data_IF_399084963279
#
_entry.id   IF_399084963279
#
_cell.length_a   1.000
_cell.length_b   1.000
_cell.length_c   1.000
_cell.angle_alpha   90.00
_cell.angle_beta   90.00
_cell.angle_gamma   90.00
#
_symmetry.space_group_name_H-M   'P 1'
#
loop_
_entity.id
_entity.type
_entity.pdbx_description
1 polymer ?
#
# COMPACT_ATOMS: atom_id res chain seq x y z
N UNK A 1 16.67 -21.77 36.76
CA UNK A 1 15.82 -20.93 37.10
C UNK A 1 15.96 -20.86 34.76
N UNK A 2 15.96 -21.87 34.19
CA UNK A 2 16.93 -21.89 32.83
C UNK A 2 15.73 -22.68 31.41
N UNK A 3 14.26 -23.12 31.90
CA UNK A 3 13.69 -24.25 31.14
C UNK A 3 12.33 -23.65 30.69
N UNK A 4 11.75 -22.18 30.62
CA UNK A 4 10.70 -21.91 30.38
C UNK A 4 10.96 -20.81 29.44
N UNK A 5 12.33 -20.45 28.93
CA UNK A 5 12.57 -19.98 27.28
C UNK A 5 12.27 -20.74 26.17
N UNK A 6 12.57 -22.16 26.36
CA UNK A 6 13.20 -22.54 25.43
C UNK A 6 11.33 -23.68 24.76
N UNK A 7 10.43 -23.71 25.84
CA UNK A 7 9.24 -24.59 25.53
C UNK A 7 8.22 -23.53 25.14
N UNK A 8 8.62 -22.41 25.21
CA UNK A 8 8.04 -21.64 24.38
C UNK A 8 8.14 -21.29 23.01
N UNK A 9 9.46 -21.02 22.80
CA UNK A 9 10.04 -21.09 21.40
C UNK A 9 9.70 -22.38 20.46
N UNK A 10 9.97 -23.57 21.01
CA UNK A 10 9.11 -24.51 20.01
C UNK A 10 8.00 -24.80 20.25
N UNK A 11 7.03 -24.75 21.05
CA UNK A 11 5.87 -24.46 20.97
C UNK A 11 5.45 -23.47 19.87
N UNK A 12 5.80 -22.30 19.98
CA UNK A 12 5.47 -21.49 18.87
C UNK A 12 5.59 -21.40 17.24
N UNK A 13 7.13 -22.46 17.18
CA UNK A 13 7.10 -22.90 15.94
C UNK A 13 6.11 -23.85 14.94
N UNK A 14 5.69 -24.86 16.43
CA UNK A 14 4.56 -25.59 16.11
C UNK A 14 3.57 -25.27 15.32
N UNK A 15 3.41 -24.24 16.17
CA UNK A 15 1.40 -23.31 15.76
C UNK A 15 2.15 -22.42 14.55
N UNK A 16 2.91 -21.89 14.32
CA UNK A 16 3.87 -21.71 13.21
C UNK A 16 2.91 -22.23 11.18
N UNK A 17 3.06 -23.73 11.92
CA UNK A 17 2.71 -24.52 10.78
C UNK A 17 0.58 -24.80 11.06
N UNK A 18 0.40 -23.55 11.98
CA UNK A 18 -1.08 -23.97 11.78
C UNK A 18 -1.94 -22.33 11.61
N UNK A 19 -1.24 -21.77 10.92
CA UNK A 19 -1.64 -20.42 11.31
C UNK A 19 -2.87 -20.73 10.40
N UNK A 20 -4.03 -19.53 11.25
CA UNK A 20 -5.14 -19.31 10.84
C UNK A 20 -5.32 -17.41 10.44
N UNK A 21 -5.87 -16.80 9.90
CA UNK A 21 -6.01 -15.35 9.64
C UNK A 21 -6.48 -14.48 10.96
N UNK A 22 -7.29 -15.61 12.23
CA UNK A 22 -7.58 -14.94 13.76
C UNK A 22 -6.20 -14.76 13.95
N UNK A 23 -5.15 -15.66 14.19
CA UNK A 23 -4.14 -15.90 14.83
C UNK A 23 -2.92 -14.69 14.31
N UNK A 24 -2.63 -14.50 13.28
CA UNK A 24 -1.95 -13.02 12.22
C UNK A 24 -1.93 -12.14 12.83
N UNK A 25 -4.11 -11.60 12.55
CA UNK A 25 -4.37 -10.47 12.98
C UNK A 25 -4.28 -10.15 14.24
N UNK A 26 -4.24 -10.92 15.24
CA UNK A 26 -4.12 -11.24 16.87
C UNK A 26 -2.52 -11.04 16.85
N UNK A 27 -1.62 -11.00 16.72
CA UNK A 27 -0.33 -11.21 16.77
C UNK A 27 0.00 -9.68 16.96
N UNK A 28 0.61 -9.53 18.66
CA UNK A 28 1.40 -8.41 18.65
C UNK A 28 2.74 -7.65 17.97
N UNK A 29 2.22 -6.90 17.15
CA UNK A 29 3.27 -6.19 16.07
C UNK A 29 4.69 -6.05 16.49
N UNK A 30 5.34 -6.29 17.89
CA UNK A 30 6.65 -6.53 18.32
C UNK A 30 7.44 -7.71 17.97
N UNK A 31 6.09 -9.11 18.04
CA UNK A 31 6.49 -10.51 18.25
C UNK A 31 6.46 -11.02 16.43
N UNK A 32 5.92 -10.08 15.48
CA UNK A 32 6.23 -10.36 14.02
C UNK A 32 7.09 -11.40 13.37
N UNK A 33 7.78 -10.15 13.16
CA UNK A 33 9.01 -10.23 12.60
C UNK A 33 10.39 -11.30 13.36
N UNK A 34 10.19 -11.35 14.70
CA UNK A 34 11.29 -12.08 15.21
C UNK A 34 10.27 -13.42 15.37
N UNK A 35 9.05 -14.04 15.63
CA UNK A 35 8.53 -14.98 16.00
C UNK A 35 8.07 -15.82 14.83
N UNK A 36 7.69 -14.90 13.61
CA UNK A 36 6.61 -15.88 12.74
C UNK A 36 6.59 -15.19 10.83
N UNK A 37 7.74 -14.59 10.63
CA UNK A 37 8.43 -14.90 9.40
C UNK A 37 8.83 -15.72 8.97
N UNK A 38 9.19 -17.29 9.28
CA UNK A 38 9.09 -18.20 8.81
C UNK A 38 7.93 -18.66 8.56
N UNK A 39 6.84 -18.06 9.20
CA UNK A 39 5.53 -18.96 9.27
C UNK A 39 5.25 -18.28 7.90
N UNK A 40 5.07 -16.63 8.03
CA UNK A 40 4.49 -15.53 6.82
C UNK A 40 5.30 -16.02 5.67
N UNK A 41 6.35 -16.55 5.69
CA UNK A 41 7.66 -16.79 4.35
C UNK A 41 6.66 -17.97 3.71
N UNK A 42 6.09 -19.33 4.55
CA UNK A 42 5.86 -20.45 4.02
C UNK A 42 4.30 -20.24 3.80
N UNK A 43 3.77 -19.01 4.16
CA UNK A 43 2.31 -18.71 3.88
C UNK A 43 2.42 -17.86 2.18
N UNK A 44 3.19 -16.68 2.39
CA UNK A 44 3.64 -16.04 1.27
C UNK A 44 4.55 -16.80 -0.01
N UNK A 45 4.91 -18.32 0.41
CA UNK A 45 5.78 -19.23 -0.42
C UNK A 45 5.10 -18.51 -2.25
N UNK A 46 5.85 -17.93 -3.02
CA UNK A 46 5.31 -17.90 -4.67
C UNK A 46 4.39 -19.33 -5.32
N UNK A 47 4.92 -20.62 -5.07
CA UNK A 47 4.25 -21.70 -5.31
C UNK A 47 3.17 -22.03 -4.70
N UNK A 48 2.34 -21.10 -3.35
CA UNK A 48 1.26 -20.65 -3.20
C UNK A 48 0.12 -20.07 -3.86
N UNK A 49 0.61 -19.11 -4.82
CA UNK A 49 -0.06 -18.03 -5.45
C UNK A 49 -1.08 -18.66 -6.38
N UNK A 50 -2.55 -18.88 -6.31
CA UNK A 50 -3.38 -19.44 -7.21
C UNK A 50 -2.86 -19.14 -8.92
N UNK A 51 -2.83 -20.19 -9.79
CA UNK A 51 -2.48 -19.96 -11.33
C UNK A 51 -3.82 -19.52 -11.84
N UNK A 52 -4.87 -19.71 -11.63
CA UNK A 52 -6.15 -19.01 -12.19
C UNK A 52 -7.04 -18.25 -11.10
N UNK A 53 -7.15 -16.96 -11.71
CA UNK A 53 -8.78 -16.40 -10.66
C UNK A 53 -9.69 -17.30 -10.69
N UNK A 54 -9.97 -17.95 -9.71
CA UNK A 54 -11.24 -18.81 -9.62
C UNK A 54 -12.26 -17.94 -8.35
N UNK A 55 -13.73 -18.42 -8.35
CA UNK A 55 -14.13 -17.74 -7.89
C UNK A 55 -14.54 -17.66 -6.29
N UNK A 56 -15.42 -17.49 -5.56
CA UNK A 56 -15.47 -17.19 -4.35
C UNK A 56 -15.08 -18.37 -3.16
N UNK A 57 -14.25 -19.73 -3.65
CA UNK A 57 -13.80 -20.79 -2.92
C UNK A 57 -12.37 -20.79 -2.56
N UNK A 58 -11.77 -19.55 -3.16
CA UNK A 58 -10.41 -18.79 -2.78
C UNK A 58 -10.08 -18.28 -1.82
N UNK A 59 -11.08 -18.26 -0.96
CA UNK A 59 -11.02 -17.74 -0.06
C UNK A 59 -9.61 -17.77 1.19
N UNK A 60 -9.61 -18.91 1.64
CA UNK A 60 -8.67 -19.89 2.42
C UNK A 60 -7.16 -18.98 2.01
N UNK A 61 -6.50 -19.14 1.44
CA UNK A 61 -5.05 -18.88 0.88
C UNK A 61 -5.00 -17.31 0.74
N UNK A 62 -6.23 -16.45 0.06
CA UNK A 62 -6.01 -15.19 -0.20
C UNK A 62 -6.11 -14.63 1.23
N UNK A 63 -7.08 -14.93 1.92
CA UNK A 63 -7.42 -14.36 3.57
C UNK A 63 -5.97 -14.27 4.03
N UNK A 64 -5.29 -15.49 4.13
CA UNK A 64 -4.65 -15.84 4.95
C UNK A 64 -3.29 -15.10 4.24
N UNK A 65 -2.91 -14.79 3.07
CA UNK A 65 -1.94 -14.12 2.01
C UNK A 65 -2.13 -12.34 2.70
N UNK A 66 -3.83 -11.61 2.58
CA UNK A 66 -3.93 -10.76 3.20
C UNK A 66 -3.71 -10.02 4.57
N UNK A 67 -4.47 -11.57 5.48
CA UNK A 67 -3.48 -11.56 6.88
C UNK A 67 -1.78 -11.13 7.05
N UNK A 68 -1.38 -11.61 6.17
CA UNK A 68 0.04 -12.01 6.27
C UNK A 68 0.63 -10.73 6.06
N UNK A 69 0.01 -9.75 4.40
CA UNK A 69 -0.12 -8.47 4.56
C UNK A 69 -0.44 -7.59 5.63
N UNK A 70 -1.14 -7.41 5.87
CA UNK A 70 -1.58 -7.03 7.39
C UNK A 70 -0.84 -7.22 8.46
N UNK A 71 -0.12 -8.06 9.05
CA UNK A 71 0.71 -8.45 10.05
C UNK A 71 1.96 -7.63 9.46
N UNK A 72 2.74 -7.79 8.60
CA UNK A 72 3.94 -7.24 7.33
C UNK A 72 4.09 -5.83 7.68
N UNK A 73 2.52 -5.38 7.32
CA UNK A 73 2.34 -3.75 7.72
C UNK A 73 2.29 -3.33 8.73
N UNK A 74 1.59 -3.89 9.78
CA UNK A 74 1.45 -3.51 11.55
C UNK A 74 2.99 -3.68 12.14
N UNK A 75 3.93 -4.85 11.64
CA UNK A 75 5.47 -4.88 12.10
C UNK A 75 6.39 -3.75 11.85
N UNK A 76 6.03 -3.29 10.38
CA UNK A 76 7.17 -2.19 10.01
C UNK A 76 6.55 -1.12 10.53
N UNK A 77 5.44 -0.39 10.59
CA UNK A 77 4.80 0.36 11.13
C UNK A 77 5.95 0.70 12.62
N UNK A 78 5.47 -0.51 13.33
CA UNK A 78 5.94 -0.63 14.86
C UNK A 78 7.19 -0.24 14.68
N UNK A 79 8.49 -0.95 13.91
CA UNK A 79 9.31 -0.67 13.58
C UNK A 79 9.71 0.47 13.60
N UNK A 80 9.29 1.13 13.07
CA UNK A 80 9.74 2.81 12.90
C UNK A 80 9.49 3.72 14.20
N UNK A 81 8.66 3.36 15.12
CA UNK A 81 8.24 4.02 15.96
C UNK A 81 9.35 3.63 17.21
N UNK A 82 10.17 2.73 17.07
CA UNK A 82 11.05 2.53 18.02
C UNK A 82 12.49 3.22 18.13
N UNK A 83 13.05 3.83 16.78
CA UNK A 83 13.94 3.98 16.01
C UNK A 83 15.35 3.84 16.26
N UNK A 84 15.36 1.98 17.17
CA UNK A 84 16.60 1.01 17.73
C UNK A 84 16.19 -0.53 17.44
N UNK A 85 17.41 -0.69 16.35
CA UNK A 85 17.02 -2.33 16.41
C UNK A 85 16.47 -2.38 14.55
N UNK A 86 16.20 -1.20 13.91
CA UNK A 86 15.80 -1.48 12.54
C UNK A 86 16.42 -2.06 11.52
N UNK A 87 18.10 -2.52 11.62
CA UNK A 87 18.83 -2.64 10.35
C UNK A 87 18.63 -4.61 10.26
N UNK A 88 18.39 -4.59 11.45
CA UNK A 88 18.29 -6.32 11.73
C UNK A 88 17.01 -7.08 10.83
N UNK A 89 15.74 -6.23 11.83
CA UNK A 89 14.55 -6.45 11.17
C UNK A 89 14.83 -6.20 9.85
N UNK A 90 14.71 -5.19 8.87
CA UNK A 90 14.59 -5.01 7.45
C UNK A 90 15.48 -6.24 7.06
N UNK A 91 16.50 -6.93 7.40
CA UNK A 91 17.08 -8.18 6.65
C UNK A 91 15.91 -9.45 7.08
N UNK A 92 15.23 -9.26 7.73
CA UNK A 92 14.62 -11.10 7.94
C UNK A 92 12.80 -10.74 6.91
N UNK A 93 12.85 -9.09 6.50
CA UNK A 93 11.78 -9.22 5.49
C UNK A 93 12.13 -9.19 4.18
N UNK A 94 13.55 -8.94 4.11
CA UNK A 94 13.86 -8.97 2.58
C UNK A 94 13.66 -10.14 1.76
N UNK A 95 13.85 -11.14 2.65
CA UNK A 95 13.69 -12.55 2.23
C UNK A 95 12.23 -12.85 1.94
N UNK A 96 11.05 -12.27 2.22
CA UNK A 96 10.11 -11.93 2.38
C UNK A 96 9.70 -11.63 0.40
N UNK A 97 9.95 -11.02 0.01
CA UNK A 97 10.10 -10.11 -1.24
C UNK A 97 9.48 -10.76 -2.62
N UNK A 98 9.96 -12.27 -2.71
CA UNK A 98 9.81 -13.13 -3.69
C UNK A 98 8.13 -13.51 -3.82
N UNK A 99 7.95 -13.64 -2.32
CA UNK A 99 6.63 -13.93 -2.19
C UNK A 99 5.46 -12.62 -1.73
N UNK A 100 5.84 -11.50 -1.49
CA UNK A 100 5.17 -10.38 -1.23
C UNK A 100 4.78 -10.30 -2.52
N UNK A 101 6.11 -10.07 -3.85
CA UNK A 101 5.77 -9.06 -5.10
C UNK A 101 4.37 -10.58 -6.13
N UNK A 102 4.54 -11.81 -5.57
CA UNK A 102 3.90 -12.42 -6.40
C UNK A 102 2.50 -12.25 -5.87
N UNK A 103 2.48 -12.42 -4.70
CA UNK A 103 0.79 -12.15 -4.11
C UNK A 103 0.34 -10.60 -4.40
N UNK A 104 1.31 -9.49 -4.36
CA UNK A 104 0.67 -8.35 -5.16
C UNK A 104 0.38 -8.03 -6.49
N UNK A 105 1.23 -8.99 -7.09
CA UNK A 105 1.32 -9.05 -8.76
C UNK A 105 -0.43 -10.00 -8.62
N UNK A 106 -0.81 -10.80 -8.46
CA UNK A 106 -1.94 -11.73 -8.15
C UNK A 106 -3.47 -10.93 -7.35
N UNK A 107 -3.08 -10.29 -6.56
CA UNK A 107 -4.46 -9.06 -6.11
C UNK A 107 -4.39 -8.23 -7.03
N UNK A 108 -3.51 -7.13 -7.66
CA UNK A 108 -4.03 -6.29 -8.48
C UNK A 108 -5.06 -6.95 -9.75
N UNK A 109 -4.25 -8.43 -10.29
CA UNK A 109 -4.76 -9.21 -11.37
C UNK A 109 -6.24 -9.03 -10.81
N UNK A 110 -6.91 -9.50 -9.50
CA UNK A 110 -8.01 -10.00 -8.61
C UNK A 110 -9.06 -8.27 -9.02
N UNK A 111 -8.12 -7.64 -8.76
CA UNK A 111 -8.72 -6.14 -8.66
C UNK A 111 -9.47 -5.25 -10.07
N UNK A 112 -8.03 -6.19 -10.90
CA UNK A 112 -8.51 -5.37 -12.45
C UNK A 112 -9.63 -6.42 -13.45
N UNK A 113 -9.44 -7.68 -13.21
CA UNK A 113 -10.61 -8.57 -13.79
C UNK A 113 -12.36 -8.17 -13.01
N UNK A 114 -12.48 -7.83 -12.18
CA UNK A 114 -13.37 -7.41 -11.30
C UNK A 114 -14.30 -6.37 -11.98
N UNK A 115 -13.50 -5.19 -12.41
CA UNK A 115 -13.90 -3.61 -12.47
C UNK A 115 -14.98 -3.76 -14.09
N UNK A 116 -15.01 -5.26 -14.74
CA UNK A 116 -15.84 -5.67 -15.89
C UNK A 116 -16.64 -6.48 -15.67
N UNK A 117 -17.56 -6.70 -14.68
CA UNK A 117 -18.39 -7.82 -14.27
C UNK A 117 -19.66 -7.38 -13.48
N UNK A 118 -20.82 -6.85 -14.29
CA UNK A 118 -22.05 -6.14 -13.93
C UNK A 118 -23.17 -7.31 -12.93
N UNK A 119 -22.46 -8.19 -12.64
CA UNK A 119 -22.88 -9.20 -11.60
C UNK A 119 -22.46 -9.86 -10.34
N UNK A 120 -22.72 -9.18 -9.55
CA UNK A 120 -22.74 -10.00 -7.97
C UNK A 120 -21.39 -9.69 -7.63
N UNK A 121 -20.50 -8.73 -8.30
CA UNK A 121 -18.69 -8.96 -8.08
C UNK A 121 -18.41 -9.27 -6.47
N UNK A 122 -17.16 -10.34 -6.20
CA UNK A 122 -16.88 -10.22 -4.87
C UNK A 122 -15.74 -8.70 -4.85
N UNK A 123 -16.37 -8.35 -3.12
CA UNK A 123 -15.60 -6.87 -3.05
C UNK A 123 -14.22 -6.68 -2.88
N UNK A 124 -13.50 -5.95 -3.76
CA UNK A 124 -11.87 -6.32 -3.55
C UNK A 124 -11.68 -5.16 -3.15
N UNK A 125 -12.55 -4.23 -2.33
CA UNK A 125 -11.87 -3.09 -1.44
C UNK A 125 -10.68 -3.81 -0.28
N UNK A 126 -11.06 -5.01 0.15
CA UNK A 126 -10.39 -5.35 1.50
C UNK A 126 -8.82 -5.94 0.89
N UNK A 127 -9.01 -6.25 -0.56
CA UNK A 127 -7.70 -6.31 -1.32
C UNK A 127 -6.66 -5.34 -2.00
N UNK A 128 -7.24 -4.39 -2.29
CA UNK A 128 -6.90 -3.23 -2.38
C UNK A 128 -6.14 -2.52 -0.91
N UNK A 129 -6.90 -2.14 0.00
CA UNK A 129 -6.52 -1.75 1.25
C UNK A 129 -5.17 -2.85 1.65
N UNK A 130 -5.63 -3.97 2.01
CA UNK A 130 -4.38 -4.90 2.35
C UNK A 130 -2.78 -4.67 1.51
N UNK A 131 -2.91 -4.94 -0.10
CA UNK A 131 -2.08 -4.76 -0.97
C UNK A 131 -1.47 -3.35 -0.44
N UNK A 132 -2.22 -2.10 -0.86
CA UNK A 132 -1.94 -0.99 -1.19
C UNK A 132 -0.94 -0.21 0.63
N UNK A 133 -1.41 -0.73 1.22
CA UNK A 133 -1.08 -0.45 2.51
C UNK A 133 -0.10 -1.15 3.34
N UNK A 134 0.23 -2.47 2.70
CA UNK A 134 1.80 -3.22 2.88
C UNK A 134 2.64 -2.59 1.81
N UNK A 135 2.64 -2.44 1.07
CA UNK A 135 3.63 -2.13 -0.10
C UNK A 135 3.87 -0.55 0.55
N UNK A 136 2.67 0.28 0.82
CA UNK A 136 3.34 2.02 1.22
C UNK A 136 4.15 1.69 2.86
N UNK A 137 4.02 0.45 3.59
CA UNK A 137 4.51 0.31 4.81
C UNK A 137 5.88 -0.30 4.21
N UNK A 138 5.81 -0.93 3.03
CA UNK A 138 7.49 -1.21 2.51
C UNK A 138 8.17 -0.18 2.14
N UNK A 139 7.52 0.22 1.40
CA UNK A 139 7.92 1.22 0.56
C UNK A 139 8.61 2.87 1.63
N UNK A 140 7.78 3.32 2.23
CA UNK A 140 8.43 4.19 3.19
C UNK A 140 9.73 3.51 4.35
N UNK A 141 9.93 2.35 4.22
CA UNK A 141 11.42 1.92 4.16
C UNK A 141 12.44 2.34 3.82
N UNK A 142 13.14 3.46 3.87
CA UNK A 142 13.83 4.16 2.91
C UNK A 142 15.16 3.53 2.58
N UNK A 143 15.53 1.99 3.28
CA UNK A 143 16.42 1.63 2.86
C UNK A 143 16.10 0.40 2.24
N UNK A 144 16.32 -0.94 1.84
CA UNK A 144 16.72 -2.29 0.93
C UNK A 144 14.98 -2.20 0.42
N UNK A 145 14.22 -2.43 0.58
CA UNK A 145 12.65 -2.05 0.19
C UNK A 145 12.25 -1.21 -1.04
N UNK A 146 12.31 -0.07 -0.66
CA UNK A 146 12.21 1.37 -1.30
C UNK A 146 12.93 0.64 -2.75
N UNK A 147 14.39 0.94 -2.82
CA UNK A 147 15.22 0.03 -4.01
C UNK A 147 14.25 -0.96 -5.01
N UNK A 148 14.19 -1.96 -4.27
CA UNK A 148 13.10 -3.39 -4.82
C UNK A 148 12.44 -3.50 -5.45
N UNK A 149 11.22 -2.01 -4.97
CA UNK A 149 9.96 -1.70 -4.99
C UNK A 149 10.31 -0.86 -6.76
N UNK A 150 11.36 0.21 -6.60
CA UNK A 150 11.66 1.00 -7.17
C UNK A 150 12.31 0.14 -8.89
N UNK A 151 13.06 -0.74 -8.76
CA UNK A 151 13.54 -1.56 -9.96
C UNK A 151 12.72 -2.35 -10.26
N UNK A 152 11.75 -2.34 -9.62
CA UNK A 152 10.50 -3.59 -10.11
C UNK A 152 9.72 -2.89 -11.47
N UNK A 153 10.21 -2.28 -12.16
CA UNK A 153 8.91 -1.67 -13.31
C UNK A 153 8.19 -2.23 -13.68
N UNK A 154 7.75 -4.26 -13.80
CA UNK A 154 6.43 -4.68 -14.15
C UNK A 154 5.46 -4.47 -12.86
N UNK A 155 6.10 -4.06 -11.74
CA UNK A 155 5.15 -4.12 -10.12
C UNK A 155 4.67 -2.61 -10.78
N UNK A 156 5.75 -1.53 -10.73
CA UNK A 156 5.27 -0.07 -10.85
C UNK A 156 4.23 0.09 -11.52
N UNK A 157 4.33 -0.49 -13.17
CA UNK A 157 3.16 -0.73 -13.96
C UNK A 157 2.01 -1.10 -13.50
N UNK A 158 1.66 -2.10 -12.88
CA UNK A 158 0.89 -2.49 -12.17
C UNK A 158 0.06 -1.81 -11.02
N UNK A 159 0.84 -1.09 -10.67
CA UNK A 159 0.76 -0.32 -8.91
C UNK A 159 0.17 0.87 -9.49
N UNK A 160 0.52 1.91 -11.15
CA UNK A 160 -0.05 2.80 -11.57
C UNK A 160 -1.54 2.63 -12.31
N UNK A 161 -1.78 1.55 -12.26
CA UNK A 161 -3.19 0.42 -12.73
C UNK A 161 -4.09 0.32 -11.57
N UNK A 162 -3.68 -0.30 -10.42
CA UNK A 162 -4.21 -0.15 -8.96
C UNK A 162 -4.53 0.95 -8.91
N UNK A 163 -3.86 2.47 -8.81
CA UNK A 163 -4.25 3.22 -8.89
C UNK A 163 -5.32 3.78 -9.06
N UNK A 164 -5.03 4.01 -10.70
CA UNK A 164 -6.46 4.08 -11.19
C UNK A 164 -7.65 3.37 -11.15
N UNK A 165 -7.37 2.05 -10.73
CA UNK A 165 -9.07 1.39 -10.48
C UNK A 165 -9.62 1.55 -8.90
N UNK A 166 -8.64 2.07 -8.06
CA UNK A 166 -8.77 2.41 -6.67
C UNK A 166 -9.72 3.87 -6.61
N UNK A 167 -9.32 5.09 -7.48
CA UNK A 167 -9.53 6.24 -8.04
C UNK A 167 -11.31 5.63 -8.52
N UNK A 168 -11.19 4.56 -9.47
CA UNK A 168 -12.83 4.51 -9.87
C UNK A 168 -13.69 3.65 -8.96
N UNK A 169 -13.19 3.00 -8.37
CA UNK A 169 -13.98 2.51 -7.31
C UNK A 169 -13.96 3.18 -6.15
N UNK A 170 -13.36 4.43 -5.79
CA UNK A 170 -13.70 5.07 -4.74
C UNK A 170 -12.95 4.97 -3.75
N UNK A 171 -12.32 3.92 -3.72
CA UNK A 171 -11.52 3.40 -2.63
C UNK A 171 -10.29 3.97 -1.90
N UNK A 172 -10.56 5.29 -1.68
CA UNK A 172 -10.28 6.26 -0.76
C UNK A 172 -8.68 5.36 0.16
N UNK A 173 -8.92 4.86 0.87
CA UNK A 173 -7.59 4.28 1.77
C UNK A 173 -6.62 3.83 0.50
N UNK A 174 -6.73 2.90 -0.43
CA UNK A 174 -5.67 2.53 -1.02
C UNK A 174 -5.24 3.82 -2.12
N UNK A 175 -6.06 4.51 -2.64
CA UNK A 175 -5.72 5.72 -3.03
C UNK A 175 -4.81 6.75 -2.36
N UNK A 176 -4.95 6.70 -1.06
CA UNK A 176 -3.95 7.73 -0.52
C UNK A 176 -2.96 6.95 -0.24
N UNK A 177 -2.79 5.45 0.01
CA UNK A 177 -1.62 4.81 -0.05
C UNK A 177 -0.59 4.66 -1.28
N UNK A 178 -1.56 4.85 -2.16
CA UNK A 178 -0.59 4.62 -3.52
C UNK A 178 -0.57 6.56 -3.87
N UNK A 179 -0.70 7.39 -3.66
CA UNK A 179 -0.22 8.49 -4.16
C UNK A 179 0.87 8.84 -2.75
N UNK A 180 1.00 8.53 -1.57
CA UNK A 180 2.07 9.06 -0.79
C UNK A 180 3.07 7.78 -1.43
N UNK A 181 2.77 6.71 -2.01
CA UNK A 181 4.26 5.83 -2.35
C UNK A 181 4.71 6.64 -3.57
N UNK A 182 3.55 7.05 -4.45
CA UNK A 182 4.07 7.81 -5.93
C UNK A 182 5.22 9.20 -5.58
N UNK A 183 4.39 9.82 -4.49
CA UNK A 183 5.01 11.02 -3.97
C UNK A 183 6.27 11.24 -3.56
N UNK A 184 6.59 10.07 -2.47
CA UNK A 184 7.79 9.44 -2.38
C UNK A 184 8.52 9.11 -3.22
N UNK A 185 8.47 8.33 -4.15
CA UNK A 185 9.30 7.82 -5.29
C UNK A 185 9.75 9.21 -6.13
N UNK A 186 8.44 10.05 -6.58
CA UNK A 186 8.69 11.63 -7.57
C UNK A 186 9.84 12.31 -6.39
N UNK A 187 9.99 12.13 -5.14
CA UNK A 187 11.08 13.27 -4.32
C UNK A 187 11.92 12.74 -4.49
N UNK A 188 12.82 11.42 -4.28
CA UNK A 188 13.81 11.03 -4.24
C UNK A 188 14.91 11.40 -5.69
N UNK A 189 15.66 12.06 -5.46
CA UNK A 189 16.62 13.03 -6.70
C UNK A 189 17.17 12.12 -7.97
N UNK A 190 15.74 12.21 -8.84
CA UNK A 190 16.34 11.61 -10.43
C UNK A 190 14.89 11.16 -10.32
N UNK A 191 13.60 11.85 -11.04
CA UNK A 191 12.55 11.63 -11.66
C UNK A 191 12.32 10.13 -12.36
N UNK A 192 11.42 9.68 -11.15
CA UNK A 192 11.78 7.96 -11.62
C UNK A 192 11.23 7.76 -12.69
N UNK A 193 12.06 7.39 -14.18
CA UNK A 193 11.40 8.21 -15.44
C UNK A 193 10.53 7.11 -15.81
N UNK A 194 10.84 6.03 -15.24
CA UNK A 194 9.66 5.22 -15.38
C UNK A 194 7.86 5.04 -14.68
N UNK A 195 8.12 5.97 -13.92
CA UNK A 195 6.57 5.98 -13.60
C UNK A 195 5.87 7.17 -13.72
N UNK A 196 7.39 8.27 -13.75
CA UNK A 196 7.17 9.51 -14.88
C UNK A 196 6.06 9.38 -16.18
N UNK A 197 6.84 8.32 -16.91
CA UNK A 197 6.58 7.94 -18.28
C UNK A 197 5.06 7.10 -18.12
N UNK A 198 4.78 5.89 -17.17
CA UNK A 198 3.53 5.65 -16.70
C UNK A 198 2.30 6.57 -16.63
N UNK A 199 2.80 6.96 -16.16
CA UNK A 199 2.40 8.62 -15.45
C UNK A 199 1.19 9.64 -16.43
N UNK A 200 2.52 9.28 -17.50
CA UNK A 200 2.06 10.26 -18.70
C UNK A 200 1.16 9.92 -20.05
N UNK A 201 0.98 8.28 -19.61
CA UNK A 201 0.52 7.46 -20.65
C UNK A 201 -0.65 7.95 -21.29
N UNK A 202 -1.27 8.55 -20.50
CA UNK A 202 -2.76 8.85 -20.31
C UNK A 202 -3.03 10.22 -19.20
N UNK A 203 -2.29 11.81 -20.03
CA UNK A 203 -1.97 12.49 -19.06
C UNK A 203 -3.78 13.29 -18.33
N UNK A 204 -4.31 12.62 -19.36
CA UNK A 204 -5.94 13.29 -19.49
C UNK A 204 -6.53 12.67 -18.12
N UNK A 205 -6.60 11.37 -18.55
CA UNK A 205 -7.21 10.92 -17.02
C UNK A 205 -6.18 10.52 -15.32
N UNK A 206 -4.97 11.18 -15.67
CA UNK A 206 -3.94 11.09 -14.79
C UNK A 206 -4.20 12.23 -14.01
N UNK A 207 -4.65 13.37 -14.85
CA UNK A 207 -4.48 14.81 -14.31
C UNK A 207 -6.31 14.70 -13.25
N UNK A 208 -7.37 14.09 -14.55
CA UNK A 208 -8.74 13.85 -14.02
C UNK A 208 -8.52 13.42 -12.77
N UNK A 209 -8.17 12.33 -12.48
CA UNK A 209 -8.30 11.18 -11.34
C UNK A 209 -7.46 11.66 -9.94
N UNK A 210 -6.29 12.42 -10.26
CA UNK A 210 -5.54 13.45 -9.19
C UNK A 210 -6.33 14.39 -8.83
N UNK A 211 -7.15 15.63 -9.53
CA UNK A 211 -7.91 16.31 -9.19
C UNK A 211 -9.13 16.03 -8.21
N UNK A 212 -9.71 14.71 -8.77
CA UNK A 212 -11.03 13.95 -8.26
C UNK A 212 -10.39 13.29 -6.35
N UNK A 213 -9.17 12.98 -6.56
CA UNK A 213 -9.12 12.02 -5.32
C UNK A 213 -8.69 13.45 -4.22
N UNK A 214 -7.88 14.43 -5.02
CA UNK A 214 -8.23 15.21 -3.43
C UNK A 214 -9.09 16.00 -3.03
N UNK A 215 -10.18 16.27 -4.53
CA UNK A 215 -11.48 17.06 -3.69
C UNK A 215 -12.13 15.79 -3.06
N UNK A 216 -11.96 14.60 -2.78
CA UNK A 216 -12.77 13.63 -2.53
C UNK A 216 -12.01 13.49 -0.55
N UNK A 217 -10.75 14.01 -1.06
CA UNK A 217 -10.00 13.80 0.45
C UNK A 217 -10.71 15.05 1.33
N UNK A 218 -10.93 16.41 1.03
CA UNK A 218 -11.05 17.20 1.61
C UNK A 218 -12.44 17.69 1.48
N UNK A 219 -13.52 17.33 0.49
CA UNK A 219 -14.73 17.13 0.56
C UNK A 219 -15.80 16.31 1.41
N UNK A 220 -15.21 15.57 1.80
CA UNK A 220 -15.87 14.37 2.14
C UNK A 220 -16.19 14.36 4.17
N UNK A 221 -17.14 13.48 4.77
CA UNK A 221 -17.18 14.16 6.05
C UNK A 221 -16.39 12.58 6.60
N UNK A 222 -14.81 13.52 6.56
CA UNK A 222 -14.00 12.63 7.21
C UNK A 222 -14.03 13.62 8.43
N UNK A 223 -13.96 12.58 9.21
CA UNK A 223 -13.37 12.48 11.22
C UNK A 223 -12.00 12.94 10.79
N UNK A 224 -11.84 14.74 10.95
CA UNK A 224 -10.35 14.59 10.91
C UNK A 224 -9.86 14.39 12.56
N UNK A 225 -9.68 13.57 12.09
CA UNK A 225 -8.65 13.03 13.80
C UNK A 225 -7.55 13.62 13.34
N UNK A 226 -6.65 14.44 14.62
CA UNK A 226 -5.41 15.15 14.40
C UNK A 226 -4.09 14.53 13.78
N UNK A 227 -4.39 13.05 13.69
CA UNK A 227 -3.25 12.26 12.81
C UNK A 227 -3.75 11.85 11.36
N UNK A 228 -5.02 12.22 11.12
CA UNK A 228 -5.36 12.18 9.57
C UNK A 228 -5.19 13.05 9.25
N UNK A 229 -5.37 14.25 9.79
CA UNK A 229 -5.25 15.84 8.70
C UNK A 229 -3.94 15.66 8.39
N UNK A 230 -3.16 15.01 8.50
CA UNK A 230 -1.09 15.71 8.28
C UNK A 230 -0.52 14.51 7.17
N UNK A 231 -1.04 13.55 5.95
CA UNK A 231 0.01 13.25 5.59
C UNK A 231 -0.30 13.94 3.50
N UNK A 232 -1.72 14.80 3.60
CA UNK A 232 -1.66 15.72 2.56
C UNK A 232 -1.23 14.91 0.98
N UNK A 233 -1.46 13.68 0.96
CA UNK A 233 -0.76 12.84 -0.02
C UNK A 233 -1.31 13.08 -1.04
N UNK A 234 -2.32 13.10 -1.27
CA UNK A 234 -2.97 13.75 -2.48
C UNK A 234 -2.43 14.66 -2.99
N UNK A 235 -3.01 15.94 -2.61
CA UNK A 235 -2.14 17.11 -2.97
C UNK A 235 -0.69 17.16 -2.90
N UNK A 236 -0.23 16.71 -1.96
CA UNK A 236 1.26 16.40 -2.40
C UNK A 236 1.57 15.47 -3.52
N UNK A 237 1.17 15.04 -4.15
CA UNK A 237 1.28 14.28 -5.21
C UNK A 237 0.87 14.98 -6.47
N UNK A 238 -0.38 15.52 -6.22
CA UNK A 238 -0.66 16.14 -7.50
C UNK A 238 0.43 17.64 -7.64
N UNK A 239 0.97 18.21 -6.31
CA UNK A 239 2.07 19.26 -6.79
C UNK A 239 3.44 18.33 -7.13
N UNK A 240 3.57 17.32 -6.76
CA UNK A 240 4.92 16.51 -7.69
C UNK A 240 4.71 16.65 -8.86
N UNK A 241 3.24 16.34 -9.58
CA UNK A 241 2.73 15.93 -10.83
C UNK A 241 3.01 17.11 -11.94
N UNK A 242 2.73 18.34 -11.21
CA UNK A 242 2.58 19.89 -11.71
C UNK A 242 4.13 20.16 -11.80
N UNK A 243 5.27 18.89 -11.66
CA UNK A 243 6.98 19.07 -11.65
C UNK A 243 6.86 18.92 -13.54
N UNK A 244 5.66 18.11 -14.13
CA UNK A 244 6.34 17.56 -15.20
C UNK A 244 4.89 18.20 -16.49
N UNK A 245 5.81 18.82 -17.14
CA UNK A 245 4.97 19.60 -18.19
C UNK A 245 3.54 19.37 -18.95
N UNK A 246 3.68 18.08 -19.17
CA UNK A 246 2.74 18.18 -19.58
C UNK A 246 1.17 17.32 -18.97
N UNK A 247 1.55 17.23 -17.73
CA UNK A 247 0.60 17.31 -16.54
C UNK A 247 0.24 18.42 -15.70
N UNK A 248 1.26 19.09 -15.73
CA UNK A 248 1.24 20.70 -14.87
C UNK A 248 -0.03 21.18 -15.79
N UNK A 249 -0.20 21.81 -17.46
CA UNK A 249 -0.98 22.17 -18.12
C UNK A 249 -2.66 21.70 -17.72
N UNK A 250 -2.16 20.31 -17.36
CA UNK A 250 -4.02 19.57 -17.04
C UNK A 250 -4.21 19.78 -15.57
N UNK A 251 -3.54 19.73 -15.07
CA UNK A 251 -3.72 20.09 -13.33
C UNK A 251 -3.48 21.63 -12.97
N UNK A 252 -2.91 22.59 -13.71
CA UNK A 252 -3.31 23.61 -13.08
C UNK A 252 -3.96 24.56 -14.37
N UNK A 253 -5.54 24.73 -13.97
CA UNK A 253 -6.51 25.07 -14.31
C UNK A 253 -7.12 26.08 -13.38
N UNK A 254 -8.14 26.81 -13.98
CA UNK A 254 -8.68 27.89 -13.00
C UNK A 254 -9.82 27.45 -12.19
N UNK A 255 -10.26 26.01 -11.76
CA UNK A 255 -11.35 25.36 -11.18
C UNK A 255 -10.05 24.72 -10.18
N UNK A 256 -8.95 24.18 -10.54
CA UNK A 256 -8.24 23.49 -9.13
C UNK A 256 -7.61 24.37 -8.46
N UNK A 257 -7.11 26.05 -9.41
CA UNK A 257 -6.58 27.00 -8.47
C UNK A 257 -7.48 27.63 -7.71
N UNK A 258 -8.54 27.62 -7.68
CA UNK A 258 -9.94 27.90 -7.33
C UNK A 258 -9.99 27.25 -5.79
N UNK A 259 -10.03 26.28 -5.97
CA UNK A 259 -10.38 25.11 -5.28
C UNK A 259 -9.41 25.03 -4.45
N UNK A 260 -7.79 24.85 -4.53
CA UNK A 260 -6.55 25.20 -4.02
C UNK A 260 -6.62 26.12 -3.03
N UNK A 261 -7.27 27.70 -3.72
CA UNK A 261 -7.08 28.60 -2.21
C UNK A 261 -8.37 28.65 -1.71
N UNK A 262 -9.43 28.05 -1.93
CA UNK A 262 -10.15 27.66 -1.03
C UNK A 262 -9.91 26.24 0.10
N UNK A 263 -9.28 26.00 -0.17
CA UNK A 263 -8.51 24.75 1.02
C UNK A 263 -7.67 25.44 1.71
N UNK A 264 -6.75 26.35 1.18
CA UNK A 264 -5.62 27.16 1.64
C UNK A 264 -6.51 28.01 2.92
N UNK A 265 -7.56 28.72 2.76
CA UNK A 265 -8.64 29.44 3.49
C UNK A 265 -8.65 28.72 4.45
N UNK A 266 -9.95 27.72 4.40
CA UNK A 266 -10.56 26.56 5.21
C UNK A 266 -8.90 25.94 6.23
N UNK A 267 -8.23 25.77 5.71
CA UNK A 267 -6.35 25.14 6.61
C UNK A 267 -6.70 26.86 7.12
N UNK A 268 -6.11 27.67 7.08
CA UNK A 268 -5.84 28.96 7.34
C UNK A 268 -6.67 29.27 8.85
N UNK A 269 -8.01 29.06 8.42
CA UNK A 269 -8.62 29.44 9.49
C UNK A 269 -9.11 28.50 11.00
N UNK A 270 -8.13 26.97 10.55
CA UNK A 270 -7.91 26.00 12.03
C UNK A 270 -6.70 26.41 12.41
N UNK A 271 -5.72 27.14 11.91
CA UNK A 271 -4.73 27.43 13.03
C UNK A 271 -4.55 28.85 13.57
N UNK A 272 -5.64 29.65 13.63
CA UNK A 272 -5.98 30.72 14.63
C UNK A 272 -7.31 30.22 15.49
#
# INVERSE_FOLDING_TARGET
>A
MHNTRNNTSTQRKKYALKISVSVLDGLPCSEILSTYTDAIQQCLAPSKVPWRLQGPSINSSVNLAMACFRALCRSTQYARGLHHGFEERSSAIFHLWPGIRAWSVYFISICKSQGRSESGGFDTTEIMIATTLCLRSLTNDLGSYYNTILTDHELLALLVELWRESCRSHCQIAVRNLTSMFSLILRHKGEHAVLRTLLEMDPAETAKLCIQSVFEDYEGPVQITSDDVLDGSCLHFMLRLCIIPVLARLLITEGSVRFLCTLLKRLASKVI
#
